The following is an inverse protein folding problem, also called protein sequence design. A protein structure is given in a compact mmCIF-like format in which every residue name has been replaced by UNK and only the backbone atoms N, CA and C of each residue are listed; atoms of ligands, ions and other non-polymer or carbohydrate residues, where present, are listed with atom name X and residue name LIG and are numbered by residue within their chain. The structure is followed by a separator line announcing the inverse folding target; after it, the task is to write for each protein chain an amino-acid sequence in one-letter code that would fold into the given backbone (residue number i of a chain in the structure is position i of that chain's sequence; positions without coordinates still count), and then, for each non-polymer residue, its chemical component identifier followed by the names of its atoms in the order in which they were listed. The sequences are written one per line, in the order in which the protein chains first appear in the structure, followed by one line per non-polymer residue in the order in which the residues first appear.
data_IF_443896245089
#
_entry.id   IF_443896245089
#
_cell.length_a   1.000
_cell.length_b   1.000
_cell.length_c   1.000
_cell.angle_alpha   90.00
_cell.angle_beta   90.00
_cell.angle_gamma   90.00
#
_symmetry.space_group_name_H-M   'P 1'
#
loop_
_entity.id
_entity.type
_entity.pdbx_description
1 polymer ?
#
# COMPACT_ATOMS: atom_id res chain seq x y z
N UNK A 1 -7.56 20.92 -4.91
CA UNK A 1 -6.76 20.39 -5.66
C UNK A 1 -5.65 19.61 -4.89
N UNK A 2 -4.80 19.72 -3.87
CA UNK A 2 -4.42 18.83 -3.13
C UNK A 2 -4.41 17.81 -2.36
N UNK A 3 -5.77 18.43 -1.85
CA UNK A 3 -6.41 17.23 -1.28
C UNK A 3 -6.95 15.93 -2.10
N UNK A 4 -7.85 16.36 -3.42
CA UNK A 4 -8.36 15.42 -4.30
C UNK A 4 -7.25 14.15 -4.68
N UNK A 5 -5.88 14.71 -4.72
CA UNK A 5 -4.98 13.66 -5.70
C UNK A 5 -4.24 12.81 -4.02
N UNK A 6 -4.41 13.43 -2.60
CA UNK A 6 -4.57 12.18 -1.74
C UNK A 6 -5.41 11.04 -1.63
N UNK A 7 -6.90 11.95 -2.02
CA UNK A 7 -7.69 11.09 -2.64
C UNK A 7 -7.89 10.03 -3.24
N UNK A 8 -7.18 10.07 -4.35
CA UNK A 8 -7.05 9.49 -5.42
C UNK A 8 -6.10 8.41 -5.16
N UNK A 9 -4.61 9.15 -4.64
CA UNK A 9 -3.40 8.43 -3.92
C UNK A 9 -4.20 7.28 -2.99
N UNK A 10 -4.77 6.97 -2.45
CA UNK A 10 -5.51 6.67 -1.16
C UNK A 10 -6.14 5.36 -2.12
N UNK A 11 -7.31 6.03 -2.88
CA UNK A 11 -8.17 4.94 -3.46
C UNK A 11 -7.66 3.93 -4.69
N UNK A 12 -6.72 4.04 -4.79
CA UNK A 12 -5.53 3.55 -6.01
C UNK A 12 -4.74 2.57 -5.07
N UNK A 13 -3.76 3.08 -3.82
CA UNK A 13 -3.34 2.42 -2.63
C UNK A 13 -4.35 0.98 -1.96
N UNK A 14 -5.69 1.08 -1.90
CA UNK A 14 -6.64 0.18 -1.23
C UNK A 14 -6.94 -0.43 -2.84
N UNK A 15 -6.76 0.13 -3.89
CA UNK A 15 -7.15 -1.26 -4.75
C UNK A 15 -6.18 -2.48 -5.28
N UNK A 16 -4.43 -1.75 -5.00
CA UNK A 16 -3.44 -2.40 -5.04
C UNK A 16 -3.28 -3.67 -3.72
N UNK A 17 -3.83 -3.16 -2.76
CA UNK A 17 -3.84 -4.15 -1.31
C UNK A 17 -4.88 -5.08 -1.51
N UNK A 18 -5.97 -4.91 -2.44
CA UNK A 18 -7.28 -6.00 -2.84
C UNK A 18 -6.61 -6.93 -3.68
N UNK A 19 -6.16 -6.17 -5.35
CA UNK A 19 -4.94 -7.14 -5.86
C UNK A 19 -3.90 -8.03 -5.45
N UNK A 20 -3.47 -7.49 -4.61
CA UNK A 20 -2.58 -8.40 -3.68
C UNK A 20 -2.77 -9.26 -3.27
N UNK A 21 -3.84 -9.51 -2.16
CA UNK A 21 -4.86 -10.28 -1.71
C UNK A 21 -4.84 -11.58 -2.57
N UNK A 22 -5.63 -10.84 -3.51
CA UNK A 22 -6.49 -11.85 -4.63
C UNK A 22 -5.33 -12.40 -5.10
N UNK A 23 -4.10 -12.07 -5.74
CA UNK A 23 -3.43 -12.53 -6.63
C UNK A 23 -2.52 -13.66 -5.81
N UNK A 24 -2.39 -13.27 -3.77
CA UNK A 24 -1.89 -14.20 -3.40
C UNK A 24 -2.52 -15.32 -3.36
N UNK A 25 -4.21 -15.31 -3.29
CA UNK A 25 -5.19 -15.95 -2.76
C UNK A 25 -5.10 -16.91 -3.93
N UNK A 26 -4.77 -16.69 -5.65
CA UNK A 26 -4.61 -17.56 -6.51
C UNK A 26 -3.27 -18.37 -6.39
N UNK A 27 -2.25 -17.57 -6.24
CA UNK A 27 -0.67 -18.48 -6.12
C UNK A 27 -0.84 -19.69 -5.42
N UNK A 28 -1.70 -19.61 -4.04
CA UNK A 28 -1.96 -20.16 -2.88
C UNK A 28 -2.64 -21.39 -3.66
N UNK A 29 -4.06 -20.89 -4.12
CA UNK A 29 -4.56 -22.05 -5.06
C UNK A 29 -3.45 -23.14 -6.20
N UNK A 30 -2.94 -22.20 -6.69
CA UNK A 30 -2.28 -22.59 -8.08
C UNK A 30 -1.27 -24.29 -7.38
N UNK A 31 -0.71 -24.00 -5.80
CA UNK A 31 0.15 -24.65 -4.85
C UNK A 31 -0.75 -25.71 -4.50
N UNK A 32 -1.37 -26.30 -4.73
CA UNK A 32 -2.29 -28.13 -4.14
C UNK A 32 -1.29 -28.15 -3.05
N UNK A 33 -1.78 -28.59 -2.30
CA UNK A 33 -0.83 -29.19 -0.75
C UNK A 33 -0.68 -30.07 -0.65
N UNK A 34 -0.68 -30.88 -1.77
CA UNK A 34 -0.31 -32.31 -1.71
C UNK A 34 1.24 -31.91 -2.95
N UNK A 35 1.38 -31.30 -3.06
CA UNK A 35 2.72 -30.91 -3.89
C UNK A 35 2.94 -31.11 -5.43
N UNK A 36 1.36 -31.16 -6.06
CA UNK A 36 0.87 -31.27 -7.76
C UNK A 36 1.06 -29.61 -7.97
N UNK A 37 1.30 -28.99 -7.54
CA UNK A 37 0.89 -27.57 -7.53
C UNK A 37 1.37 -27.22 -9.29
N UNK A 38 0.52 -26.25 -10.19
CA UNK A 38 0.73 -25.81 -10.99
C UNK A 38 2.06 -24.82 -11.37
N UNK A 39 3.46 -25.06 -11.26
CA UNK A 39 4.49 -23.91 -11.20
C UNK A 39 4.04 -22.53 -12.35
N UNK A 40 3.61 -22.70 -12.87
CA UNK A 40 3.79 -21.38 -13.79
C UNK A 40 2.92 -20.71 -13.14
N UNK A 41 1.04 -20.93 -13.16
CA UNK A 41 0.58 -20.65 -12.41
C UNK A 41 0.74 -19.76 -11.18
N UNK A 42 1.47 -20.51 -10.34
CA UNK A 42 1.78 -19.80 -8.81
C UNK A 42 2.67 -18.82 -9.28
N UNK A 43 4.04 -18.97 -10.38
CA UNK A 43 4.94 -18.35 -10.69
C UNK A 43 3.92 -16.99 -11.08
N UNK A 44 2.94 -17.13 -11.98
CA UNK A 44 2.70 -15.94 -12.65
C UNK A 44 1.82 -14.83 -11.79
N UNK A 45 1.24 -15.47 -10.78
CA UNK A 45 0.39 -14.89 -9.76
C UNK A 45 1.11 -14.26 -8.73
N UNK A 46 2.12 -15.52 -8.23
CA UNK A 46 3.51 -14.70 -7.33
C UNK A 46 4.13 -13.13 -7.68
N UNK A 47 4.04 -13.23 -9.12
CA UNK A 47 5.04 -12.33 -9.43
C UNK A 47 3.83 -11.07 -9.79
N UNK A 48 2.71 -11.00 -9.73
CA UNK A 48 0.87 -10.15 -9.78
C UNK A 48 1.32 -9.52 -8.26
N UNK A 49 1.90 -10.26 -7.36
CA UNK A 49 1.89 -9.98 -5.92
C UNK A 49 3.11 -8.80 -5.70
N UNK A 50 4.40 -9.10 -5.87
CA UNK A 50 5.52 -8.65 -6.22
C UNK A 50 5.67 -7.57 -7.11
N UNK A 51 4.37 -7.30 -7.86
CA UNK A 51 4.36 -5.96 -8.65
C UNK A 51 3.33 -4.77 -8.28
N UNK A 52 2.42 -5.33 -7.41
CA UNK A 52 1.34 -4.77 -6.68
C UNK A 52 2.09 -3.94 -5.42
N UNK A 53 2.73 -4.73 -5.06
CA UNK A 53 3.58 -4.12 -3.63
C UNK A 53 4.58 -3.19 -4.47
N UNK A 54 5.59 -3.05 -5.49
CA UNK A 54 6.76 -2.23 -5.87
C UNK A 54 5.30 -1.29 -6.41
N UNK A 55 4.30 -1.28 -6.95
CA UNK A 55 3.42 -0.36 -7.33
C UNK A 55 2.96 0.79 -5.99
N UNK A 56 2.81 -0.31 -5.17
CA UNK A 56 1.98 0.66 -3.78
C UNK A 56 2.89 1.48 -3.14
N UNK A 57 4.46 0.73 -2.88
CA UNK A 57 5.30 1.48 -2.55
C UNK A 57 6.43 2.53 -3.26
N UNK A 58 5.60 2.62 -4.67
CA UNK A 58 5.63 4.09 -5.13
C UNK A 58 4.96 5.49 -5.40
N UNK A 59 3.80 4.54 -5.08
CA UNK A 59 2.08 5.53 -4.68
C UNK A 59 2.29 5.79 -3.28
N UNK A 60 3.03 4.83 -2.30
CA UNK A 60 3.21 5.74 -0.94
C UNK A 60 4.42 7.00 -0.51
N UNK A 61 5.34 6.75 -1.25
CA UNK A 61 6.24 7.56 -1.64
C UNK A 61 6.19 8.88 -2.34
N UNK A 62 4.88 8.61 -3.14
CA UNK A 62 4.33 10.04 -3.67
C UNK A 62 3.40 10.45 -2.80
N UNK A 63 3.06 10.22 -1.84
CA UNK A 63 2.43 10.20 -1.23
C UNK A 63 2.51 11.05 0.43
N UNK A 64 4.07 10.67 0.79
CA UNK A 64 4.88 11.06 1.78
C UNK A 64 5.50 12.39 1.26
N UNK A 65 6.20 11.86 -0.21
CA UNK A 65 6.73 13.12 -1.00
C UNK A 65 5.71 14.86 -0.92
N UNK A 66 4.49 14.75 -1.32
CA UNK A 66 3.41 15.23 -0.99
C UNK A 66 3.43 15.82 0.37
N UNK A 67 3.22 15.31 1.24
CA UNK A 67 2.78 15.67 2.78
C UNK A 67 3.82 16.66 3.19
N UNK A 68 4.90 16.07 2.54
CA UNK A 68 6.15 16.52 3.31
C UNK A 68 6.36 18.32 2.68
N UNK A 69 6.13 18.12 1.46
CA UNK A 69 6.13 19.51 0.78
C UNK A 69 4.56 20.63 1.04
N UNK A 70 3.65 19.51 1.29
CA UNK A 70 2.52 20.95 2.03
C UNK A 70 2.86 21.20 3.19
N UNK A 71 3.72 20.09 4.41
CA UNK A 71 3.59 20.89 5.29
C UNK A 71 4.93 22.15 5.08
N UNK A 72 5.91 21.61 4.60
CA UNK A 72 7.40 22.95 4.37
C UNK A 72 5.93 24.17 3.90
N UNK A 73 5.57 24.19 3.04
CA UNK A 73 4.96 25.46 2.25
C UNK A 73 3.77 26.41 3.44
N UNK A 74 3.71 25.27 4.49
CA UNK A 74 2.87 26.15 5.36
C UNK A 74 3.57 26.65 6.79
N UNK A 75 4.99 26.17 6.79
CA UNK A 75 6.34 26.45 7.62
C UNK A 75 6.80 27.77 7.13
N UNK A 76 6.64 27.67 5.66
CA UNK A 76 7.19 28.95 4.92
C UNK A 76 6.65 30.54 5.09
N UNK A 77 5.05 30.18 5.56
CA UNK A 77 4.24 31.59 5.73
C UNK A 77 3.98 32.08 7.24
N UNK A 78 5.17 31.78 8.27
CA UNK A 78 5.12 32.39 9.18
C UNK A 78 4.84 32.39 10.32
N UNK A 79 3.80 30.72 10.13
CA UNK A 79 2.83 30.42 11.71
C UNK A 79 3.31 29.19 11.90
N UNK A 80 3.82 29.14 12.80
CA UNK A 80 4.14 28.39 14.30
C UNK A 80 4.54 26.77 14.41
N UNK A 81 5.72 26.49 14.52
CA UNK A 81 5.82 24.87 15.34
C UNK A 81 5.17 24.17 15.91
N UNK A 82 3.72 24.80 15.42
CA UNK A 82 2.44 23.96 15.63
C UNK A 82 2.35 22.38 15.37
N UNK A 83 2.81 21.24 16.36
CA UNK A 83 1.76 20.20 15.96
C UNK A 83 1.21 20.48 14.70
N UNK A 84 1.83 20.03 13.59
CA UNK A 84 1.08 19.64 12.17
C UNK A 84 0.45 18.06 12.24
N UNK A 85 -0.59 18.25 13.28
CA UNK A 85 -2.05 17.00 13.04
C UNK A 85 -2.41 16.94 11.63
N UNK A 86 -1.67 16.02 11.17
CA UNK A 86 -1.53 14.95 9.99
C UNK A 86 -3.15 15.48 9.94
N UNK A 87 -3.64 15.34 8.86
CA UNK A 87 -5.52 15.69 8.28
C UNK A 87 -5.23 13.67 8.19
N UNK A 88 -6.44 13.15 8.90
CA UNK A 88 -6.88 12.23 8.40
C UNK A 88 -6.43 11.53 7.58
N UNK A 89 -6.45 12.04 6.14
CA UNK A 89 -5.88 11.43 4.86
C UNK A 89 -5.09 11.43 4.88
N UNK A 90 -4.06 12.58 4.89
CA UNK A 90 -2.76 12.56 5.23
C UNK A 90 -2.37 11.02 5.76
N UNK A 91 -2.60 11.04 7.11
CA UNK A 91 -2.19 9.82 8.03
C UNK A 91 -2.43 8.25 7.51
N UNK A 92 -4.06 8.60 6.69
CA UNK A 92 -4.26 7.59 5.86
C UNK A 92 -3.21 7.20 5.33
N UNK A 93 -3.17 7.79 3.96
CA UNK A 93 -2.49 7.71 2.51
C UNK A 93 -0.79 7.62 2.89
N UNK A 94 -0.48 7.88 4.38
CA UNK A 94 1.30 7.33 4.78
C UNK A 94 1.41 6.29 5.89
N UNK A 95 0.28 6.15 6.46
CA UNK A 95 0.35 5.19 7.20
C UNK A 95 -0.38 3.75 7.09
N UNK A 96 -1.26 3.86 6.31
CA UNK A 96 -2.28 2.74 5.64
C UNK A 96 -1.61 1.87 4.75
N UNK A 97 -1.39 1.99 3.70
CA UNK A 97 0.24 1.15 3.81
C UNK A 97 1.01 0.05 4.30
N UNK A 98 1.51 1.11 5.45
CA UNK A 98 1.99 -0.53 5.86
C UNK A 98 1.36 -0.88 7.36
N UNK A 99 -0.17 -0.57 7.38
CA UNK A 99 0.06 -0.82 8.37
C UNK A 99 -1.19 -2.21 7.46
N UNK A 100 -1.99 -2.46 6.08
CA UNK A 100 -1.86 -3.23 5.27
C UNK A 100 -0.58 -4.34 4.59
N UNK A 101 0.17 -3.83 4.86
CA UNK A 101 1.28 -4.85 4.66
C UNK A 101 1.90 -5.32 5.84
N UNK A 102 1.37 -5.22 7.55
CA UNK A 102 1.72 -5.64 8.58
C UNK A 102 0.64 -6.46 8.47
N UNK A 103 -0.54 -6.48 7.97
CA UNK A 103 -1.66 -7.26 8.11
C UNK A 103 -1.84 -8.41 7.23
N UNK A 104 -1.32 -7.96 5.85
CA UNK A 104 -0.86 -8.75 4.94
C UNK A 104 -0.27 -9.82 5.13
N UNK A 105 0.69 -9.94 5.78
CA UNK A 105 2.12 -10.56 6.16
C UNK A 105 1.56 -12.01 7.94
N UNK A 106 0.94 -10.62 8.89
CA UNK A 106 -0.07 -11.83 9.44
C UNK A 106 -0.60 -12.66 9.25
N UNK A 107 -1.63 -12.28 8.01
CA UNK A 107 -2.77 -13.15 7.53
C UNK A 107 -1.80 -14.14 6.86
N UNK A 108 -0.86 -14.21 6.37
CA UNK A 108 -0.49 -14.70 5.46
C UNK A 108 0.52 -16.15 6.10
N UNK A 109 0.98 -15.40 7.45
CA UNK A 109 1.54 -16.39 8.30
C UNK A 109 0.51 -17.14 9.53
N UNK A 110 -0.32 -16.41 9.52
CA UNK A 110 -1.69 -17.11 10.39
C UNK A 110 -2.20 -18.21 9.64
N UNK A 111 -1.99 -18.65 8.33
CA UNK A 111 -2.47 -19.78 7.83
C UNK A 111 -1.57 -20.98 7.66
N UNK A 112 -0.63 -20.64 7.85
CA UNK A 112 0.79 -21.71 7.98
C UNK A 112 1.21 -22.28 9.21
#
# INVERSE_FOLDING_TARGET
MKQNFLKIIAIAELFLVLLFFFAGYRADAAMDKAGIGNLSQWTYWHNMCGQSIFILLILWLCSVIVTMRTNYQSGARGIRIVHTKMNALQSLAVGGPIVMIIIGYLLYFVRF
#
